data_IF_680418205990
#
_entry.id   IF_680418205990
#
_cell.length_a   1.000
_cell.length_b   1.000
_cell.length_c   1.000
_cell.angle_alpha   90.00
_cell.angle_beta   90.00
_cell.angle_gamma   90.00
#
_symmetry.space_group_name_H-M   'P 1'
#
loop_
_entity.id
_entity.type
_entity.pdbx_description
1 polymer ?
#
# COMPACT_ATOMS: atom_id res chain seq x y z
N UNK A 1 -10.44 -6.58 24.63
CA UNK A 1 -11.00 -5.75 24.15
C UNK A 1 -10.42 -5.47 22.55
N UNK A 2 -10.44 -7.00 21.92
CA UNK A 2 -9.51 -7.13 21.01
C UNK A 2 -10.50 -7.47 19.57
N UNK A 3 -11.51 -7.64 19.72
CA UNK A 3 -12.94 -8.13 18.68
C UNK A 3 -13.13 -6.63 17.73
N UNK A 4 -13.51 -5.59 18.53
CA UNK A 4 -13.91 -4.29 17.83
C UNK A 4 -12.85 -4.00 17.30
N UNK A 5 -11.61 -3.98 17.46
CA UNK A 5 -10.53 -3.57 16.75
C UNK A 5 -10.32 -4.22 15.08
N UNK A 6 -10.33 -5.33 15.09
CA UNK A 6 -10.37 -6.72 14.45
C UNK A 6 -10.99 -6.36 13.22
N UNK A 7 -12.85 -6.32 13.70
CA UNK A 7 -13.59 -5.85 12.97
C UNK A 7 -13.67 -4.75 11.80
N UNK A 8 -13.02 -3.32 12.49
CA UNK A 8 -12.75 -2.80 11.82
C UNK A 8 -12.10 -2.26 10.56
N UNK A 9 -10.62 -2.85 10.97
CA UNK A 9 -9.64 -3.50 10.03
C UNK A 9 -9.98 -4.00 8.84
N UNK A 10 -10.64 -5.24 8.93
CA UNK A 10 -11.41 -6.50 7.80
C UNK A 10 -12.21 -5.49 7.27
N UNK A 11 -12.97 -4.44 7.54
CA UNK A 11 -14.02 -3.96 6.96
C UNK A 11 -13.74 -2.73 5.91
N UNK A 12 -12.46 -1.75 6.52
CA UNK A 12 -11.67 -1.10 5.73
C UNK A 12 -10.98 -1.48 4.60
N UNK A 13 -9.97 -2.80 4.90
CA UNK A 13 -9.33 -3.67 3.58
C UNK A 13 -10.22 -3.80 2.92
N UNK A 14 -11.32 -4.26 2.99
CA UNK A 14 -12.10 -4.70 2.29
C UNK A 14 -12.70 -3.68 1.30
N UNK A 15 -13.32 -2.61 1.74
CA UNK A 15 -13.16 -1.39 0.58
C UNK A 15 -12.37 -0.88 -0.09
N UNK A 16 -10.86 -1.35 1.00
CA UNK A 16 -9.60 -0.55 0.23
C UNK A 16 -9.58 -1.71 -1.44
N UNK A 17 -9.91 -2.95 -0.89
CA UNK A 17 -9.68 -4.03 -2.30
C UNK A 17 -10.80 -3.32 -3.30
N UNK A 18 -11.59 -3.54 -2.89
CA UNK A 18 -13.10 -3.19 -3.93
C UNK A 18 -12.56 -1.94 -4.92
N UNK A 19 -11.80 -0.97 -3.97
CA UNK A 19 -12.41 0.53 -4.80
C UNK A 19 -11.03 0.44 -5.76
N UNK A 20 -9.72 -0.25 -5.28
CA UNK A 20 -8.36 -0.36 -6.03
C UNK A 20 -8.97 -1.68 -7.53
N UNK A 21 -9.37 -2.66 -7.45
CA UNK A 21 -9.78 -3.55 -7.93
C UNK A 21 -10.88 -2.99 -9.11
N UNK A 22 -11.94 -2.28 -9.08
CA UNK A 22 -12.83 -1.06 -9.81
C UNK A 22 -12.13 -0.67 -10.90
N UNK A 23 -11.07 0.32 -10.11
CA UNK A 23 -9.68 1.30 -11.18
C UNK A 23 -9.34 0.13 -12.14
N UNK A 24 -9.43 -1.17 -12.09
CA UNK A 24 -8.77 -2.62 -12.44
C UNK A 24 -7.64 -2.23 -13.37
N UNK A 25 -6.68 -1.31 -11.94
CA UNK A 25 -5.16 -0.95 -12.67
C UNK A 25 -4.05 -2.32 -12.81
N UNK A 26 -3.41 -2.16 -14.15
CA UNK A 26 -2.38 -3.02 -14.38
C UNK A 26 -1.36 -3.13 -13.59
N UNK A 27 -0.75 -2.45 -12.41
CA UNK A 27 -0.08 -2.06 -11.57
C UNK A 27 -0.31 -0.99 -10.25
N UNK A 28 -0.32 -2.07 -8.89
CA UNK A 28 -0.95 -1.14 -8.25
C UNK A 28 0.64 -0.70 -7.37
N UNK A 29 1.22 0.35 -6.88
CA UNK A 29 2.60 1.07 -5.83
C UNK A 29 2.18 1.06 -4.39
N UNK A 30 2.63 0.63 -3.99
CA UNK A 30 2.55 0.12 -2.38
C UNK A 30 3.88 1.41 -2.20
N UNK A 31 3.72 2.78 -1.34
CA UNK A 31 4.20 3.67 -0.58
C UNK A 31 4.48 3.43 1.03
N UNK A 32 6.10 2.43 0.45
CA UNK A 32 6.45 2.15 1.56
C UNK A 32 5.83 1.16 2.96
N UNK A 33 6.51 -0.48 3.26
CA UNK A 33 5.98 -0.80 4.22
C UNK A 33 5.87 -0.77 5.59
N UNK A 34 7.27 0.30 5.95
CA UNK A 34 7.13 0.54 7.77
C UNK A 34 6.03 1.49 8.71
N UNK A 35 5.49 1.13 9.38
CA UNK A 35 5.74 1.76 10.56
C UNK A 35 6.97 2.29 11.19
N UNK A 36 7.78 2.88 11.16
CA UNK A 36 9.63 3.36 11.81
C UNK A 36 9.95 2.17 11.14
N UNK A 37 11.68 2.87 11.04
CA UNK A 37 12.41 2.18 10.84
C UNK A 37 12.76 0.71 11.80
N UNK A 38 13.25 -0.48 11.00
CA UNK A 38 13.91 -1.20 11.93
C UNK A 38 12.41 -2.30 12.51
N UNK A 39 11.20 -2.11 12.54
CA UNK A 39 10.50 -3.18 13.12
C UNK A 39 10.25 -4.47 12.27
N UNK A 40 10.40 -5.67 12.84
CA UNK A 40 10.17 -6.69 12.17
C UNK A 40 8.41 -6.85 11.93
N UNK A 41 7.78 -6.09 12.47
CA UNK A 41 6.25 -6.07 12.56
C UNK A 41 5.32 -6.22 11.19
N UNK A 42 5.85 -6.11 10.10
CA UNK A 42 5.19 -6.05 8.40
C UNK A 42 4.34 -6.68 8.77
N UNK A 43 4.34 -8.37 9.03
CA UNK A 43 3.60 -9.50 8.63
C UNK A 43 2.39 -9.27 9.59
N UNK A 44 2.27 -8.59 10.55
CA UNK A 44 1.01 -8.05 11.32
C UNK A 44 0.24 -6.64 10.79
N UNK A 45 0.43 -6.09 9.69
CA UNK A 45 -0.23 -4.48 9.13
C UNK A 45 -0.66 -4.81 8.11
N UNK A 46 -2.30 -3.94 7.93
CA UNK A 46 -3.07 -4.15 7.00
C UNK A 46 -2.79 -4.04 6.04
N UNK A 47 -1.47 -3.43 5.37
CA UNK A 47 -1.36 -3.13 4.24
C UNK A 47 -0.71 -4.40 3.76
N UNK A 48 0.03 -5.50 3.86
CA UNK A 48 0.41 -7.25 3.83
C UNK A 48 -1.11 -7.84 3.59
N UNK A 49 -2.41 -7.65 4.25
CA UNK A 49 -3.60 -8.16 3.92
C UNK A 49 -3.96 -7.46 2.37
N UNK A 50 -3.93 -5.94 2.08
CA UNK A 50 -4.09 -5.57 1.17
C UNK A 50 -3.59 -6.20 -0.21
N UNK A 51 -2.22 -6.09 0.07
CA UNK A 51 -0.87 -7.06 -0.91
C UNK A 51 -1.68 -8.43 -1.39
N UNK A 52 -1.71 -8.88 -0.46
CA UNK A 52 -2.47 -10.58 -0.69
C UNK A 52 -3.57 -10.79 -1.12
N UNK A 53 -4.84 -9.92 -0.63
CA UNK A 53 -6.19 -9.85 -1.49
C UNK A 53 -5.76 -9.15 -3.06
N UNK A 54 -4.56 -8.02 -3.02
CA UNK A 54 -4.63 -7.42 -4.77
C UNK A 54 -3.83 -8.33 -5.76
N UNK A 55 -2.91 -8.59 -5.36
CA UNK A 55 -1.46 -9.52 -6.03
C UNK A 55 -2.23 -10.50 -7.32
N UNK A 56 -3.31 -11.07 -6.78
CA UNK A 56 -3.60 -12.41 -7.74
C UNK A 56 -3.95 -11.71 -8.53
N UNK A 57 -4.49 -10.38 -9.33
CA UNK A 57 -5.13 -9.42 -9.99
C UNK A 57 -4.77 -8.14 -10.68
N UNK A 58 -3.74 -7.64 -10.32
CA UNK A 58 -2.68 -6.85 -10.68
C UNK A 58 -0.98 -6.91 -10.28
N UNK A 59 -0.47 -6.14 -10.92
CA UNK A 59 1.03 -6.52 -10.45
C UNK A 59 1.44 -5.17 -9.17
N UNK A 60 2.47 -5.55 -8.25
CA UNK A 60 2.65 -4.67 -7.35
C UNK A 60 4.07 -4.63 -7.48
N UNK A 61 4.02 -3.06 -7.01
CA UNK A 61 5.74 -2.84 -6.66
C UNK A 61 6.06 -1.82 -5.37
N UNK A 62 6.84 -2.01 -4.57
CA UNK A 62 7.11 -1.64 -3.42
C UNK A 62 8.21 -0.51 -3.81
N UNK A 63 7.99 0.80 -3.37
CA UNK A 63 8.45 1.25 -2.72
C UNK A 63 9.27 1.53 -1.78
N UNK A 64 10.64 0.50 -0.92
CA UNK A 64 11.12 0.27 0.02
C UNK A 64 12.52 1.08 0.05
N UNK A 65 13.11 1.92 -0.05
CA UNK A 65 14.29 2.82 0.16
C UNK A 65 15.48 1.69 1.12
N UNK A 66 14.60 1.48 2.41
CA UNK A 66 15.61 0.66 3.15
C UNK A 66 15.90 -0.84 3.19
N UNK A 67 14.89 -1.27 2.18
CA UNK A 67 14.35 -2.90 2.12
C UNK A 67 16.24 -3.56 2.07
N UNK A 68 16.25 -4.75 2.52
CA UNK A 68 17.64 -5.28 2.29
C UNK A 68 16.84 -6.54 1.21
N UNK A 69 17.08 -6.31 0.14
CA UNK A 69 16.99 -6.76 -0.88
C UNK A 69 15.99 -6.05 -2.49
N UNK A 70 15.61 -7.18 -3.43
CA UNK A 70 14.82 -6.65 -4.46
C UNK A 70 13.27 -7.37 -4.96
N UNK A 71 13.50 -8.06 -3.59
CA UNK A 71 11.82 -8.34 -3.70
C UNK A 71 11.55 -8.88 -2.01
N UNK A 72 10.48 -9.42 -2.04
CA UNK A 72 9.82 -9.75 -1.17
C UNK A 72 8.09 -10.61 -1.32
N UNK A 73 8.32 -12.22 -0.97
CA UNK A 73 7.05 -12.95 -1.32
C UNK A 73 6.67 -12.56 -3.21
N UNK A 74 7.76 -12.51 -3.85
CA UNK A 74 7.74 -12.36 -5.13
C UNK A 74 7.01 -10.79 -6.02
N UNK A 75 6.89 -10.17 -4.91
CA UNK A 75 7.07 -8.58 -4.81
C UNK A 75 7.99 -8.06 -5.31
N UNK A 76 8.71 -7.16 -5.99
CA UNK A 76 9.63 -6.42 -6.68
C UNK A 76 9.71 -5.26 -5.35
N UNK A 77 10.81 -4.68 -4.68
CA UNK A 77 11.06 -3.67 -4.06
C UNK A 77 11.72 -2.90 -5.50
N UNK A 78 11.66 -1.21 -5.11
CA UNK A 78 12.17 -0.21 -6.32
C UNK A 78 12.63 1.03 -4.91
N UNK A 79 13.89 1.34 -5.00
CA UNK A 79 14.24 2.24 -4.31
C UNK A 79 14.27 3.77 -5.15
N UNK A 80 13.73 4.15 -6.00
CA UNK A 80 13.28 5.14 -6.76
C UNK A 80 11.90 5.41 -6.60
N UNK A 81 12.08 6.27 -6.18
CA UNK A 81 10.30 7.08 -5.88
C UNK A 81 9.90 7.40 -7.36
N UNK A 82 10.30 7.87 -8.21
CA UNK A 82 10.00 8.41 -9.58
C UNK A 82 9.71 7.02 -10.51
N UNK A 83 10.62 5.75 -10.00
CA UNK A 83 10.06 4.53 -10.96
C UNK A 83 9.19 3.89 -10.50
N UNK A 84 8.67 4.34 -9.18
CA UNK A 84 7.32 3.75 -8.44
C UNK A 84 6.07 4.70 -8.91
N UNK A 85 6.38 6.01 -8.96
CA UNK A 85 5.01 7.11 -9.77
C UNK A 85 4.82 7.00 -11.27
N UNK A 86 5.79 6.59 -11.65
CA UNK A 86 5.71 6.06 -13.65
C UNK A 86 5.21 5.01 -13.74
N UNK A 87 5.36 3.77 -13.29
CA UNK A 87 4.97 2.23 -13.44
C UNK A 87 3.84 1.88 -12.69
N UNK A 88 3.37 2.81 -11.77
CA UNK A 88 2.30 2.18 -11.10
C UNK A 88 0.57 3.09 -11.41
N UNK A 89 0.14 2.64 -11.67
CA UNK A 89 -1.50 3.13 -11.91
C UNK A 89 -2.27 3.71 -10.76
N UNK A 90 -1.86 3.28 -9.49
CA UNK A 90 -2.49 3.56 -8.24
C UNK A 90 -1.39 3.32 -7.65
N UNK A 91 -1.76 4.12 -6.94
CA UNK A 91 -0.29 4.31 -5.33
C UNK A 91 -0.73 4.46 -4.01
N UNK A 92 -0.94 2.99 -2.91
CA UNK A 92 -1.05 2.81 -1.88
C UNK A 92 -0.55 3.40 -1.08
N UNK A 93 -0.17 4.52 -0.21
CA UNK A 93 0.53 5.00 0.48
C UNK A 93 0.14 4.46 1.95
N UNK A 94 1.07 3.94 2.87
CA UNK A 94 1.25 3.63 4.44
C UNK A 94 0.74 4.86 4.99
N UNK A 95 1.14 6.44 4.90
CA UNK A 95 1.39 7.28 5.31
C UNK A 95 1.19 8.19 3.81
N UNK A 96 0.50 9.52 4.45
CA UNK A 96 0.84 10.72 3.18
C UNK A 96 1.79 11.62 3.47
N UNK A 97 2.94 11.39 2.76
CA UNK A 97 3.86 12.54 2.92
C UNK A 97 3.80 13.74 1.31
N UNK A 98 4.82 14.68 1.43
CA UNK A 98 4.69 15.57 1.00
C UNK A 98 5.48 15.12 -0.33
N UNK A 99 6.09 14.04 -0.35
CA UNK A 99 6.66 13.49 -1.40
C UNK A 99 5.61 12.78 -2.59
N UNK A 100 4.38 12.70 -1.92
CA UNK A 100 3.52 12.25 -3.13
C UNK A 100 2.11 13.33 -3.22
N UNK A 101 2.51 14.67 -3.29
CA UNK A 101 1.55 15.63 -3.52
C UNK A 101 1.48 15.53 -4.83
N UNK A 102 2.41 15.74 -5.67
CA UNK A 102 2.21 15.58 -7.01
C UNK A 102 1.59 14.67 -7.80
N UNK A 103 1.34 13.38 -6.91
CA UNK A 103 0.12 12.50 -7.80
C UNK A 103 -0.91 12.45 -6.97
N UNK A 104 -1.07 12.91 -6.30
CA UNK A 104 -2.43 13.37 -5.41
C UNK A 104 -3.95 12.02 -6.11
N UNK A 105 -4.24 12.58 -7.57
CA UNK A 105 -5.25 12.08 -7.94
C UNK A 105 -4.85 10.35 -7.73
N UNK A 106 -3.48 10.00 -8.38
CA UNK A 106 -3.56 8.35 -8.24
C UNK A 106 -3.09 7.90 -6.75
N UNK A 107 -3.38 8.32 -6.06
CA UNK A 107 -2.50 8.05 -4.75
C UNK A 107 -4.52 7.58 -4.14
N UNK A 108 -4.25 6.33 -3.43
CA UNK A 108 -5.32 5.75 -2.84
C UNK A 108 -4.98 5.63 -1.57
N UNK A 109 -5.55 6.72 -0.63
CA UNK A 109 -5.40 7.22 0.48
C UNK A 109 -6.63 7.03 1.20
N UNK A 110 -6.61 6.25 2.12
CA UNK A 110 -7.91 6.17 3.38
C UNK A 110 -8.39 7.62 3.88
N UNK A 111 -7.50 8.48 3.91
CA UNK A 111 -7.43 10.08 4.59
C UNK A 111 -8.45 10.73 3.84
N UNK A 112 -8.69 10.26 2.44
CA UNK A 112 -9.29 11.66 1.60
C UNK A 112 -10.86 11.46 2.27
N UNK A 113 -11.22 10.65 3.26
CA UNK A 113 -12.42 10.63 4.52
C UNK A 113 -11.71 11.01 5.59
N UNK A 114 -11.42 12.41 5.78
CA UNK A 114 -11.12 12.88 6.94
C UNK A 114 -12.60 12.74 7.68
N UNK A 115 -12.29 12.10 8.99
CA UNK A 115 -13.02 12.37 10.40
C UNK A 115 -12.98 11.09 11.27
N UNK A 116 -11.73 10.85 11.57
CA UNK A 116 -11.80 11.08 13.20
C UNK A 116 -10.33 10.60 13.37
#
# INVERSE_FOLDING_TARGET
MSAIVKSNSLRKEHIAKKKILEKKPKTAGIYRLTMKAGSDNFRSSAIFDIIEMVKPFTKILIYEPLAKGNEIDGVEFTKDLRNLKDKSDIIIPNRVDKDLEDIKEKLYTRDIYKRD
#
